data_IF_779643162989
#
_entry.id   IF_779643162989
#
_cell.length_a   1.000
_cell.length_b   1.000
_cell.length_c   1.000
_cell.angle_alpha   90.00
_cell.angle_beta   90.00
_cell.angle_gamma   90.00
#
_symmetry.space_group_name_H-M   'P 1'
#
loop_
_entity.id
_entity.type
_entity.pdbx_description
1 polymer ?
#
# COMPACT_ATOMS: atom_id res chain seq x y z
N UNK A 1 -28.99 8.35 -1.73
CA UNK A 1 -27.96 8.00 -2.16
C UNK A 1 -27.28 6.94 -1.52
N UNK A 2 -26.95 5.10 -2.29
CA UNK A 2 -26.93 4.56 -1.44
C UNK A 2 -25.46 4.02 -0.76
N UNK A 3 -25.50 3.53 0.29
CA UNK A 3 -24.19 3.74 1.18
C UNK A 3 -23.27 2.82 0.56
N UNK A 4 -23.46 1.71 -0.15
CA UNK A 4 -22.50 0.67 -0.52
C UNK A 4 -21.44 1.15 -1.57
N UNK A 5 -21.98 1.98 -2.22
CA UNK A 5 -21.14 2.70 -3.78
C UNK A 5 -19.39 3.46 -3.16
N UNK A 6 -19.58 3.52 -2.03
CA UNK A 6 -18.36 4.60 -1.28
C UNK A 6 -17.37 3.72 -0.95
N UNK A 7 -17.69 2.66 -0.04
CA UNK A 7 -16.81 2.15 0.42
C UNK A 7 -15.05 1.88 -0.23
N UNK A 8 -15.12 1.57 -2.05
CA UNK A 8 -14.32 1.27 -2.89
C UNK A 8 -13.21 2.71 -3.03
N UNK A 9 -13.79 4.24 -2.62
CA UNK A 9 -13.34 5.17 -3.02
C UNK A 9 -12.75 5.84 -1.24
N UNK A 10 -13.81 5.40 -0.28
CA UNK A 10 -13.62 5.45 0.98
C UNK A 10 -12.33 4.92 1.65
N UNK A 11 -11.57 3.87 1.41
CA UNK A 11 -10.56 3.53 2.03
C UNK A 11 -9.10 3.20 1.29
N UNK A 12 -8.89 3.85 0.02
CA UNK A 12 -7.63 3.78 -0.05
C UNK A 12 -7.17 4.66 -1.05
N UNK A 13 -6.24 5.60 -1.13
CA UNK A 13 -5.85 6.97 -2.03
C UNK A 13 -4.65 6.49 -3.13
N UNK A 14 -4.44 5.01 -3.45
CA UNK A 14 -3.54 4.38 -4.28
C UNK A 14 -3.80 4.99 -5.85
N UNK A 15 -4.53 5.62 -5.99
CA UNK A 15 -4.86 7.05 -7.15
C UNK A 15 -3.51 7.98 -7.08
N UNK A 16 -3.42 8.75 -6.06
CA UNK A 16 -2.50 9.52 -5.67
C UNK A 16 -0.94 9.16 -5.97
N UNK A 17 -1.05 7.63 -5.17
CA UNK A 17 0.81 7.52 -5.19
C UNK A 17 0.63 7.02 -7.22
N UNK A 18 0.04 6.63 -7.46
CA UNK A 18 -0.21 6.09 -9.09
C UNK A 18 0.33 7.45 -10.02
N UNK A 19 -0.41 8.32 -9.82
CA UNK A 19 -0.12 9.81 -10.41
C UNK A 19 1.32 10.37 -10.31
N UNK A 20 1.79 10.20 -8.83
CA UNK A 20 2.70 10.27 -8.46
C UNK A 20 4.11 9.53 -9.43
N UNK A 21 4.11 8.34 -9.88
CA UNK A 21 5.21 7.52 -11.12
C UNK A 21 6.11 8.08 -11.49
N UNK A 22 5.58 9.11 -12.90
CA UNK A 22 6.73 10.53 -13.14
C UNK A 22 7.80 11.20 -12.19
N UNK A 23 7.68 11.18 -10.98
CA UNK A 23 8.79 11.76 -10.15
C UNK A 23 9.15 10.76 -9.29
N UNK A 24 9.06 9.90 -8.61
CA UNK A 24 9.17 9.08 -8.01
C UNK A 24 10.70 8.91 -8.33
N UNK A 25 11.16 8.60 -9.07
CA UNK A 25 12.64 7.88 -9.80
C UNK A 25 13.47 9.40 -9.39
N UNK A 26 13.04 10.78 -9.52
CA UNK A 26 13.64 11.96 -9.09
C UNK A 26 13.48 12.31 -7.66
N UNK A 27 13.02 12.02 -6.88
CA UNK A 27 12.53 11.88 -5.28
C UNK A 27 13.83 10.94 -5.42
N UNK A 28 13.77 9.82 -5.62
CA UNK A 28 14.51 8.82 -4.92
C UNK A 28 16.01 9.02 -5.13
N UNK A 29 16.39 9.75 -6.84
CA UNK A 29 17.67 9.92 -6.97
C UNK A 29 18.04 11.59 -6.03
N UNK A 30 17.41 12.16 -5.93
CA UNK A 30 17.59 13.70 -4.72
C UNK A 30 17.95 13.28 -3.78
N UNK A 31 17.36 12.15 -3.22
CA UNK A 31 17.02 11.80 -1.76
C UNK A 31 18.63 10.84 -1.48
N UNK A 32 19.18 10.08 -2.43
CA UNK A 32 20.03 9.34 -2.21
C UNK A 32 21.70 10.51 -2.63
N UNK A 33 21.32 11.59 -3.66
CA UNK A 33 22.40 12.76 -3.45
C UNK A 33 22.76 13.16 -2.02
N UNK A 34 21.51 13.27 -1.49
CA UNK A 34 21.92 14.08 -0.03
C UNK A 34 21.86 12.87 1.33
N UNK A 35 21.66 11.70 0.70
CA UNK A 35 22.37 10.67 1.42
C UNK A 35 21.32 10.49 2.76
N UNK A 36 20.02 11.06 1.79
CA UNK A 36 18.79 10.62 2.77
C UNK A 36 17.77 9.10 2.06
N UNK A 37 17.43 8.36 3.57
CA UNK A 37 17.05 7.13 2.93
C UNK A 37 15.76 7.09 2.04
N UNK A 38 15.37 6.14 1.21
CA UNK A 38 14.80 6.32 0.14
C UNK A 38 13.35 5.81 0.75
N UNK A 39 13.16 5.03 1.73
CA UNK A 39 11.49 4.74 2.53
C UNK A 39 10.68 5.64 2.02
N UNK A 40 11.02 6.94 2.27
CA UNK A 40 9.60 7.34 2.02
C UNK A 40 9.01 7.66 0.58
N UNK A 41 9.86 7.12 -0.57
CA UNK A 41 9.38 7.16 -1.93
C UNK A 41 9.20 5.75 -2.40
N UNK A 42 8.46 5.24 -2.27
CA UNK A 42 8.37 3.68 -2.66
C UNK A 42 8.03 3.81 -3.69
N UNK A 43 8.91 2.69 -4.77
CA UNK A 43 9.04 2.56 -6.13
C UNK A 43 7.80 1.37 -6.54
N UNK A 44 7.57 0.80 -5.34
CA UNK A 44 6.27 -0.53 -5.64
C UNK A 44 4.91 0.31 -4.69
N UNK A 45 3.69 -0.39 -5.29
CA UNK A 45 2.83 -0.03 -4.74
C UNK A 45 1.85 -1.61 -4.86
N UNK A 46 1.48 -2.13 -3.63
CA UNK A 46 0.80 -3.77 -3.82
C UNK A 46 -1.01 -3.46 -3.23
N UNK A 47 -2.10 -3.44 -3.91
CA UNK A 47 -3.42 -3.43 -3.79
C UNK A 47 -3.66 -5.30 -3.91
N UNK A 48 -3.99 -5.72 -2.19
CA UNK A 48 -4.17 -6.79 -2.35
C UNK A 48 -5.37 -6.90 -1.14
N UNK A 49 -6.24 -7.83 -1.33
CA UNK A 49 -7.48 -8.02 -0.42
C UNK A 49 -8.56 -9.18 -1.27
N UNK A 50 -9.70 -8.70 -0.91
CA UNK A 50 -10.75 -9.53 -1.35
C UNK A 50 -10.91 -9.81 -2.79
N UNK A 51 -11.01 -10.94 -3.75
CA UNK A 51 -11.22 -11.03 -4.79
C UNK A 51 -12.34 -10.43 -5.51
N UNK A 52 -13.22 -10.21 -4.43
CA UNK A 52 -14.65 -9.39 -5.35
C UNK A 52 -14.45 -7.94 -4.53
N UNK A 53 -13.45 -7.15 -4.59
CA UNK A 53 -12.84 -5.88 -4.34
C UNK A 53 -12.52 -5.38 -5.42
N UNK A 54 -13.17 -5.40 -6.65
CA UNK A 54 -13.18 -4.95 -7.53
C UNK A 54 -11.48 -4.16 -8.01
N UNK A 55 -10.60 -4.62 -7.13
CA UNK A 55 -8.79 -4.19 -7.71
C UNK A 55 -8.97 -3.66 -9.30
N UNK A 56 -9.29 -4.95 -10.53
CA UNK A 56 -9.13 -4.66 -11.48
C UNK A 56 -9.70 -3.62 -12.12
N UNK A 57 -10.77 -3.58 -12.24
CA UNK A 57 -11.77 -2.53 -12.48
C UNK A 57 -11.14 -0.86 -11.82
N UNK A 58 -10.48 -1.15 -10.67
CA UNK A 58 -10.02 0.39 -10.30
C UNK A 58 -8.88 0.70 -10.95
N UNK A 59 -7.75 -0.25 -11.11
CA UNK A 59 -6.42 0.00 -11.97
C UNK A 59 -6.87 0.00 -13.39
N UNK A 60 -7.87 -0.61 -14.33
CA UNK A 60 -8.17 -0.04 -15.19
C UNK A 60 -8.59 1.22 -15.56
N UNK A 61 -9.11 1.80 -14.40
CA UNK A 61 -9.71 3.71 -14.31
C UNK A 61 -8.44 4.13 -14.64
N UNK A 62 -7.95 4.13 -13.45
CA UNK A 62 -6.63 4.84 -13.27
C UNK A 62 -5.74 4.65 -14.64
N UNK A 63 -5.90 3.27 -15.39
CA UNK A 63 -5.05 3.12 -16.53
C UNK A 63 -5.39 4.34 -17.91
N UNK A 64 -7.24 3.81 -17.31
CA UNK A 64 -7.39 5.31 -18.83
C UNK A 64 -7.40 6.70 -18.20
N UNK A 65 -7.80 6.77 -16.82
CA UNK A 65 -6.92 8.46 -16.35
C UNK A 65 -5.68 8.85 -17.31
N UNK A 66 -5.08 7.93 -16.87
CA UNK A 66 -3.37 7.99 -17.38
C UNK A 66 -2.95 8.26 -18.87
N UNK A 67 -3.17 7.55 -19.00
CA UNK A 67 -3.08 6.95 -20.61
C UNK A 67 -4.60 6.76 -21.82
N UNK A 68 -5.63 6.89 -21.97
CA UNK A 68 -6.91 7.08 -21.79
C UNK A 68 -7.02 5.37 -22.94
N UNK A 69 -5.93 4.50 -22.76
CA UNK A 69 -5.90 3.02 -23.02
C UNK A 69 -6.72 1.95 -21.62
N UNK A 70 -6.81 0.78 -22.00
CA UNK A 70 -7.64 -0.34 -20.88
C UNK A 70 -6.21 -1.35 -21.26
N UNK A 71 -5.34 -1.36 -21.48
CA UNK A 71 -4.52 -2.20 -21.65
C UNK A 71 -3.79 -2.91 -20.63
N UNK A 72 -3.90 -3.93 -19.48
CA UNK A 72 -2.97 -4.08 -18.39
C UNK A 72 -1.89 -5.08 -18.73
N UNK A 73 -0.79 -4.97 -17.98
CA UNK A 73 0.10 -6.42 -18.16
C UNK A 73 -0.55 -7.36 -17.73
N UNK A 74 -0.44 -8.70 -17.71
CA UNK A 74 -0.91 -9.65 -17.38
C UNK A 74 -0.29 -10.64 -16.11
N UNK A 75 -0.83 -11.23 -14.79
CA UNK A 75 0.26 -11.92 -14.13
C UNK A 75 1.42 -12.75 -14.63
N UNK A 76 1.14 -13.23 -15.77
CA UNK A 76 1.69 -14.67 -16.04
C UNK A 76 3.46 -13.55 -16.88
N UNK A 77 3.43 -12.79 -17.30
CA UNK A 77 4.59 -11.72 -17.57
C UNK A 77 4.98 -11.04 -16.93
N UNK A 78 5.02 -10.98 -14.83
CA UNK A 78 5.83 -10.59 -14.04
C UNK A 78 6.88 -11.55 -13.91
N UNK A 79 7.94 -10.91 -14.37
CA UNK A 79 9.40 -11.70 -13.82
C UNK A 79 10.17 -10.57 -13.37
N UNK A 80 10.75 -10.38 -12.40
CA UNK A 80 11.60 -9.78 -11.98
C UNK A 80 12.55 -9.08 -12.82
N UNK A 81 13.36 -10.04 -14.10
CA UNK A 81 13.91 -9.25 -15.20
C UNK A 81 13.42 -8.53 -15.98
N UNK A 82 11.90 -8.47 -16.30
CA UNK A 82 11.07 -7.97 -17.25
C UNK A 82 10.46 -6.64 -16.54
N UNK A 83 10.54 -6.87 -15.69
CA UNK A 83 10.07 -5.87 -14.58
C UNK A 83 11.26 -4.56 -14.75
N UNK A 84 12.32 -5.27 -14.43
CA UNK A 84 13.22 -3.87 -14.37
C UNK A 84 13.92 -3.75 -15.96
N UNK A 85 13.58 -4.48 -16.89
CA UNK A 85 13.97 -3.92 -18.09
C UNK A 85 13.03 -2.67 -18.75
N UNK A 86 11.95 -3.12 -18.51
CA UNK A 86 10.87 -2.30 -18.43
C UNK A 86 10.61 -0.84 -17.97
N UNK A 87 11.49 -1.11 -16.54
CA UNK A 87 11.72 -0.02 -15.65
C UNK A 87 13.19 0.87 -16.34
N UNK A 88 13.94 0.05 -16.96
CA UNK A 88 15.27 1.23 -17.98
C UNK A 88 14.40 1.70 -19.49
N UNK A 89 13.16 1.12 -20.07
CA UNK A 89 12.61 1.83 -21.25
C UNK A 89 11.50 2.63 -21.09
N UNK A 90 10.36 2.38 -20.26
CA UNK A 90 9.08 2.98 -19.61
C UNK A 90 9.80 3.93 -18.82
N UNK A 91 9.52 6.03 -19.70
CA UNK A 91 9.53 6.63 -18.56
C UNK A 91 8.35 6.98 -18.11
N UNK A 92 8.17 7.22 -16.54
CA UNK A 92 7.46 7.74 -15.72
C UNK A 92 5.75 6.85 -15.89
N UNK A 93 5.86 6.48 -16.86
CA UNK A 93 4.70 5.66 -16.82
C UNK A 93 4.22 4.22 -15.76
N UNK A 94 3.23 4.09 -14.85
CA UNK A 94 2.92 3.32 -14.23
C UNK A 94 2.90 1.36 -14.81
N UNK A 95 3.84 1.02 -14.51
CA UNK A 95 3.73 -0.45 -14.77
C UNK A 95 2.53 -0.96 -13.70
N UNK A 96 1.73 -1.61 -14.55
CA UNK A 96 0.38 -2.04 -13.89
C UNK A 96 0.22 -4.18 -13.84
N UNK A 97 0.25 -4.93 -13.06
CA UNK A 97 0.57 -5.69 -13.12
C UNK A 97 -0.37 -6.74 -12.15
N UNK A 98 -2.25 -7.02 -12.69
CA UNK A 98 -3.15 -7.73 -12.24
C UNK A 98 -3.32 -8.81 -11.92
N UNK A 99 -3.76 -9.57 -10.77
CA UNK A 99 -4.03 -10.77 -10.21
C UNK A 99 -2.86 -11.34 -10.15
N UNK A 100 -1.52 -11.00 -9.30
CA UNK A 100 -0.21 -11.58 -9.19
C UNK A 100 -0.72 -12.41 -7.87
N UNK A 101 -0.82 -14.16 -8.26
CA UNK A 101 -0.55 -15.08 -7.23
C UNK A 101 0.30 -15.10 -6.04
N UNK A 102 0.09 -15.37 -5.19
CA UNK A 102 1.67 -15.89 -3.77
C UNK A 102 2.29 -16.21 -4.41
N UNK A 103 2.53 -17.19 -5.11
CA UNK A 103 3.64 -17.74 -5.72
C UNK A 103 4.99 -16.94 -6.43
N UNK A 104 4.51 -16.11 -7.10
CA UNK A 104 4.94 -15.18 -8.29
C UNK A 104 5.10 -14.04 -6.93
N UNK A 105 4.55 -13.51 -6.44
CA UNK A 105 4.84 -12.36 -5.47
C UNK A 105 5.81 -12.41 -4.84
N UNK A 106 6.23 -13.87 -4.27
CA UNK A 106 7.46 -14.33 -2.97
C UNK A 106 8.72 -14.04 -4.39
N UNK A 107 8.43 -15.05 -5.28
CA UNK A 107 9.53 -15.77 -6.29
C UNK A 107 10.30 -14.01 -7.14
N UNK A 108 9.13 -12.89 -7.33
CA UNK A 108 10.25 -11.78 -8.23
C UNK A 108 9.73 -10.68 -7.26
N UNK A 109 8.07 -10.25 -7.26
CA UNK A 109 8.04 -8.90 -6.22
C UNK A 109 8.82 -8.35 -4.83
N UNK A 110 8.88 -9.37 -4.23
CA UNK A 110 9.64 -9.79 -2.82
C UNK A 110 11.45 -9.37 -3.88
N UNK A 111 11.40 -10.04 -4.65
CA UNK A 111 12.99 -10.01 -4.73
C UNK A 111 13.42 -7.99 -5.33
N UNK A 112 12.24 -7.43 -6.18
CA UNK A 112 12.01 -6.29 -6.74
C UNK A 112 12.59 -4.80 -5.62
N UNK A 113 11.50 -5.64 -4.77
CA UNK A 113 11.74 -4.51 -3.29
C UNK A 113 12.67 -4.53 -2.62
N UNK A 114 13.50 -5.84 -2.40
CA UNK A 114 14.67 -5.91 -1.93
C UNK A 114 15.85 -5.12 -2.72
N UNK A 115 15.87 -4.69 -3.84
CA UNK A 115 16.73 -3.94 -4.70
C UNK A 115 16.59 -2.70 -5.10
N UNK A 116 16.23 -2.02 -3.67
CA UNK A 116 15.85 -0.59 -3.59
C UNK A 116 16.63 0.40 -4.38
N UNK A 117 18.24 0.47 -4.24
CA UNK A 117 18.70 0.97 -5.14
C UNK A 117 18.71 1.21 -6.91
N UNK A 118 17.85 0.50 -7.43
CA UNK A 118 17.82 0.15 -8.80
C UNK A 118 17.77 1.82 -9.33
N UNK A 119 18.61 1.81 -10.44
CA UNK A 119 18.44 2.89 -10.98
C UNK A 119 19.26 4.33 -10.67
N UNK A 120 19.74 4.17 -8.79
CA UNK A 120 20.69 4.84 -8.75
C UNK A 120 21.89 5.23 -9.55
N UNK A 121 22.77 4.43 -9.41
CA UNK A 121 23.94 4.14 -10.45
C UNK A 121 24.22 4.29 -11.49
N UNK A 122 23.18 4.29 -12.29
CA UNK A 122 22.50 4.64 -13.82
C UNK A 122 21.91 6.20 -14.11
N UNK A 123 21.98 6.93 -12.70
CA UNK A 123 21.30 7.77 -12.69
C UNK A 123 19.74 8.09 -13.22
N UNK A 124 19.30 7.17 -13.03
CA UNK A 124 17.54 6.94 -13.69
C UNK A 124 16.56 8.15 -13.17
N UNK A 125 15.94 9.10 -13.38
CA UNK A 125 15.35 10.02 -12.66
C UNK A 125 13.84 9.70 -13.14
N UNK A 126 13.54 8.74 -14.29
CA UNK A 126 12.33 8.88 -15.19
C UNK A 126 11.87 7.58 -14.98
N UNK A 127 12.38 6.38 -14.16
CA UNK A 127 12.14 4.83 -14.35
C UNK A 127 10.52 5.42 -13.50
N UNK A 128 9.07 4.14 -14.40
CA UNK A 128 7.98 4.34 -13.82
C UNK A 128 8.25 3.38 -12.49
N UNK A 129 6.98 3.77 -11.59
CA UNK A 129 6.36 2.78 -10.24
C UNK A 129 5.93 1.83 -10.82
N UNK A 130 5.75 0.37 -9.96
CA UNK A 130 5.13 -0.51 -10.19
C UNK A 130 4.05 -0.95 -9.22
N UNK A 131 2.63 -0.90 -9.91
CA UNK A 131 1.45 -1.51 -9.22
C UNK A 131 1.15 -2.61 -9.52
N UNK A 132 0.86 -3.37 -8.17
CA UNK A 132 0.92 -5.18 -8.19
C UNK A 132 -0.66 -4.92 -7.85
N UNK A 133 -1.21 -6.06 -8.10
CA UNK A 133 -2.74 -6.33 -7.23
C UNK A 133 -2.69 -7.72 -6.97
N UNK A 134 -3.13 -8.37 -6.15
CA UNK A 134 -3.25 -9.59 -5.59
C UNK A 134 -3.97 -10.12 -4.71
N UNK A 135 -4.85 -11.07 -4.38
CA UNK A 135 -5.41 -11.33 -3.88
C UNK A 135 -5.26 -12.06 -2.03
N UNK A 136 -5.95 -11.51 -0.78
CA UNK A 136 -5.55 -12.00 0.70
C UNK A 136 -4.73 -13.28 0.75
N UNK A 137 -4.83 -14.34 -0.43
CA UNK A 137 -3.50 -15.16 -0.36
C UNK A 137 -2.01 -14.33 -0.31
N UNK A 138 -1.54 -13.43 -0.85
CA UNK A 138 -0.40 -12.73 -0.35
C UNK A 138 -0.54 -12.13 1.21
N UNK A 139 -0.48 -13.39 2.09
CA UNK A 139 -0.85 -13.41 3.74
C UNK A 139 0.11 -12.66 4.70
N UNK A 140 1.21 -12.50 3.88
CA UNK A 140 2.29 -12.78 4.89
C UNK A 140 3.30 -11.24 4.35
N UNK A 141 2.86 -10.52 4.41
CA UNK A 141 3.77 -9.14 3.90
C UNK A 141 4.71 -9.10 4.89
N UNK A 142 5.87 -9.35 4.73
CA UNK A 142 6.89 -9.25 6.04
C UNK A 142 6.98 -7.25 5.89
N UNK A 143 7.70 -7.07 7.15
CA UNK A 143 7.55 -5.60 7.67
C UNK A 143 8.39 -5.20 6.69
N UNK A 144 9.29 -6.05 6.13
CA UNK A 144 11.01 -5.00 5.44
C UNK A 144 10.47 -4.61 4.31
N UNK A 145 9.31 -5.67 3.47
CA UNK A 145 8.40 -5.13 2.12
C UNK A 145 7.47 -4.51 2.50
N UNK A 146 6.62 -4.21 3.79
CA UNK A 146 5.66 -3.17 3.62
C UNK A 146 6.16 -1.92 4.46
N UNK A 147 7.34 -1.47 4.67
CA UNK A 147 8.63 -0.05 4.64
C UNK A 147 8.85 0.05 3.00
N UNK A 148 8.96 -0.35 1.92
CA UNK A 148 9.06 -0.08 0.79
C UNK A 148 8.32 0.07 0.13
N UNK A 149 6.79 -0.57 0.08
CA UNK A 149 5.64 -0.38 -1.10
C UNK A 149 4.86 0.29 -0.12
N UNK A 150 4.25 1.13 -1.19
CA UNK A 150 2.60 1.57 -0.92
C UNK A 150 1.44 0.55 -0.43
N UNK A 151 1.15 0.33 0.25
CA UNK A 151 0.25 -0.91 0.95
C UNK A 151 -0.81 -0.35 0.84
N UNK A 152 -2.25 -1.14 0.05
CA UNK A 152 -3.55 -0.90 -0.05
C UNK A 152 -4.51 -2.20 0.14
N UNK A 153 -4.48 -2.71 1.45
CA UNK A 153 -5.24 -3.64 1.73
C UNK A 153 -6.93 -3.21 1.53
N UNK A 154 -7.74 -3.90 0.31
CA UNK A 154 -8.92 -3.89 0.21
C UNK A 154 -9.73 -4.81 1.12
N UNK A 155 -10.42 -4.34 2.20
CA UNK A 155 -11.65 -5.34 2.72
C UNK A 155 -12.57 -5.24 2.83
N UNK A 156 -13.83 -4.27 1.57
CA UNK A 156 -14.93 -4.83 1.45
C UNK A 156 -15.03 -5.23 -0.30
N UNK A 157 -15.68 -6.23 -0.06
CA UNK A 157 -15.81 -6.64 -1.01
C UNK A 157 -17.17 -6.11 -1.88
N UNK A 158 -17.01 -5.84 -2.71
CA UNK A 158 -18.67 -5.65 -3.97
C UNK A 158 -19.44 -6.83 -3.89
N UNK A 159 -20.19 -6.58 -3.57
CA UNK A 159 -22.04 -7.92 -3.69
C UNK A 159 -21.97 -7.89 -5.18
N UNK A 160 -21.84 -9.36 -5.17
CA UNK A 160 -22.82 -10.02 -7.20
C UNK A 160 -23.68 -8.76 -7.53
N UNK A 161 -24.56 -8.17 -6.56
CA UNK A 161 -25.66 -7.92 -7.00
C UNK A 161 -25.43 -6.30 -7.15
N UNK A 162 -24.41 -5.39 -6.54
CA UNK A 162 -23.86 -4.17 -6.63
C UNK A 162 -23.35 -4.23 -8.39
N UNK A 163 -22.04 -5.66 -8.34
CA UNK A 163 -21.32 -5.37 -9.87
C UNK A 163 -22.52 -5.55 -10.89
N UNK A 164 -23.62 -6.16 -10.92
CA UNK A 164 -24.64 -6.27 -11.64
C UNK A 164 -25.56 -5.39 -12.04
N UNK A 165 -25.34 -4.63 -11.18
CA UNK A 165 -26.33 -2.81 -11.02
C UNK A 165 -25.45 -2.18 -11.33
N UNK A 166 -23.78 -2.30 -11.06
CA UNK A 166 -23.20 -0.91 -11.82
C UNK A 166 -22.48 -0.75 -13.64
N UNK A 167 -23.62 -0.01 -13.33
CA UNK A 167 -23.88 0.69 -15.41
C UNK A 167 -22.49 1.89 -14.63
N UNK A 168 -22.14 2.37 -13.51
CA UNK A 168 -21.78 3.71 -13.34
C UNK A 168 -20.70 3.44 -13.65
N UNK A 169 -19.49 2.37 -13.13
CA UNK A 169 -18.04 2.00 -13.33
C UNK A 169 -17.57 2.03 -14.92
N UNK A 170 -18.45 1.53 -15.25
CA UNK A 170 -18.03 1.07 -17.31
C UNK A 170 -18.54 2.56 -18.00
N UNK A 171 -19.86 3.09 -17.45
CA UNK A 171 -19.78 4.82 -17.55
C UNK A 171 -18.94 6.00 -17.83
N UNK A 172 -18.12 5.73 -15.99
CA UNK A 172 -17.08 6.76 -16.45
C UNK A 172 -15.58 6.04 -17.09
N UNK A 173 -15.66 4.85 -17.42
CA UNK A 173 -14.69 4.53 -18.22
C UNK A 173 -15.07 4.52 -19.49
N UNK A 174 -15.86 4.88 -19.98
CA UNK A 174 -16.88 5.40 -21.60
C UNK A 174 -15.78 6.39 -21.68
N UNK A 175 -16.53 7.42 -20.32
CA UNK A 175 -16.49 9.19 -20.66
C UNK A 175 -15.00 9.61 -20.04
N UNK A 176 -14.64 9.00 -18.99
CA UNK A 176 -12.94 9.80 -18.65
C UNK A 176 -12.03 9.39 -19.32
N UNK A 177 -11.51 10.55 -19.66
CA UNK A 177 -10.16 11.08 -20.47
C UNK A 177 -9.03 11.44 -20.15
N UNK A 178 -8.05 11.53 -20.42
CA UNK A 178 -6.49 11.82 -20.01
C UNK A 178 -6.45 13.76 -19.14
N UNK A 179 -7.43 14.26 -19.30
CA UNK A 179 -7.68 15.75 -18.91
C UNK A 179 -7.50 16.21 -17.59
N UNK A 180 -8.07 14.97 -16.41
CA UNK A 180 -7.20 15.81 -15.49
C UNK A 180 -5.95 15.13 -14.75
N UNK A 181 -5.29 14.03 -15.74
CA UNK A 181 -4.07 13.67 -15.45
C UNK A 181 -3.50 14.56 -15.90
N UNK A 182 -3.45 15.45 -17.18
CA UNK A 182 -3.06 15.90 -17.84
C UNK A 182 -2.53 17.61 -16.87
N UNK A 183 -3.55 18.13 -16.40
CA UNK A 183 -3.95 19.44 -15.52
C UNK A 183 -2.90 18.86 -13.83
N UNK A 184 -3.15 17.74 -14.00
CA UNK A 184 -2.73 16.96 -12.54
C UNK A 184 -1.05 17.34 -12.65
N UNK A 185 -0.41 16.89 -14.18
CA UNK A 185 1.36 17.02 -14.41
C UNK A 185 1.49 18.03 -14.80
N UNK A 186 1.02 18.90 -15.05
CA UNK A 186 0.90 20.34 -15.49
C UNK A 186 1.32 21.02 -13.84
N UNK A 187 0.91 20.93 -12.96
CA UNK A 187 0.63 21.81 -11.61
C UNK A 187 1.67 21.32 -10.73
N UNK A 188 2.08 19.84 -10.98
CA UNK A 188 2.92 18.74 -10.18
C UNK A 188 4.32 19.25 -11.36
N UNK A 189 4.54 19.53 -12.11
CA UNK A 189 5.65 19.81 -12.76
C UNK A 189 6.16 21.50 -12.52
N UNK A 190 5.35 22.43 -12.28
CA UNK A 190 5.36 23.82 -11.39
C UNK A 190 5.95 24.05 -10.16
N UNK A 191 5.42 22.43 -9.12
CA UNK A 191 5.69 22.46 -8.18
C UNK A 191 6.89 21.37 -7.63
N UNK A 192 7.86 20.74 -8.43
CA UNK A 192 8.57 19.52 -7.95
C UNK A 192 9.94 20.18 -7.93
N UNK A 193 10.31 21.28 -8.88
CA UNK A 193 11.41 21.77 -8.28
C UNK A 193 12.10 22.05 -7.15
N UNK A 194 11.16 23.18 -6.78
CA UNK A 194 11.38 23.48 -5.13
C UNK A 194 11.16 22.26 -4.36
N UNK A 195 10.62 21.27 -3.87
CA UNK A 195 10.45 20.01 -3.58
C UNK A 195 11.74 19.53 -3.84
N UNK A 196 12.68 19.01 -4.90
CA UNK A 196 13.84 18.69 -5.00
C UNK A 196 14.83 19.55 -4.60
N UNK A 197 15.24 20.71 -4.87
CA UNK A 197 15.84 21.79 -3.83
C UNK A 197 15.76 21.17 -2.51
N UNK A 198 14.56 21.59 -1.52
CA UNK A 198 14.04 20.92 -0.34
C UNK A 198 15.20 19.82 0.02
N UNK A 199 14.70 18.18 -0.42
CA UNK A 199 15.67 17.30 -0.29
C UNK A 199 17.40 17.44 -0.68
N UNK A 200 17.55 18.02 -1.49
CA UNK A 200 19.22 18.29 -1.78
C UNK A 200 19.66 19.48 -0.64
N UNK A 201 18.81 20.03 0.31
CA UNK A 201 19.45 20.99 1.23
C UNK A 201 19.63 19.84 2.42
N UNK A 202 21.14 19.90 2.93
CA UNK A 202 21.39 18.96 4.06
C UNK A 202 20.72 19.73 5.34
N UNK A 203 20.48 20.72 5.09
CA UNK A 203 20.13 21.26 6.80
C UNK A 203 18.72 20.80 7.08
N UNK A 204 18.00 20.78 5.68
CA UNK A 204 16.03 20.28 5.62
C UNK A 204 16.16 18.64 6.57
N UNK A 205 15.82 18.45 7.52
CA UNK A 205 15.46 17.12 7.75
C UNK A 205 14.36 16.48 7.88
N UNK A 206 13.42 17.20 7.64
CA UNK A 206 12.01 16.83 6.92
C UNK A 206 11.75 16.35 5.76
N UNK A 207 11.39 15.01 5.81
CA UNK A 207 10.84 14.82 4.56
C UNK A 207 10.23 15.02 4.12
N UNK A 208 10.32 15.13 2.54
CA UNK A 208 9.31 15.65 1.65
C UNK A 208 8.21 15.35 1.04
N UNK A 209 7.06 15.22 1.55
CA UNK A 209 5.87 14.48 1.21
C UNK A 209 5.58 14.86 0.10
N UNK A 210 5.94 13.71 -1.41
CA UNK A 210 5.15 13.43 -2.17
C UNK A 210 3.74 12.87 -2.32
N UNK A 211 3.30 12.01 -1.58
CA UNK A 211 2.14 11.79 -1.68
C UNK A 211 0.92 13.19 -1.54
N UNK A 212 1.74 14.16 -0.11
CA UNK A 212 0.91 14.77 0.49
C UNK A 212 0.40 15.89 -0.99
N UNK A 213 1.89 16.39 -1.47
CA UNK A 213 1.67 17.27 -2.33
C UNK A 213 0.90 16.71 -4.10
N UNK A 214 0.77 15.67 -4.40
CA UNK A 214 0.08 14.87 -4.92
C UNK A 214 -1.54 14.96 -4.76
N UNK A 215 -1.85 14.20 -3.76
CA UNK A 215 -3.25 14.80 -3.10
C UNK A 215 -3.53 16.27 -2.89
N UNK A 216 -3.03 16.97 -2.83
CA UNK A 216 -3.09 18.87 -2.66
C UNK A 216 -3.91 19.11 -4.46
N UNK A 217 -2.76 18.70 -4.84
CA UNK A 217 -2.92 19.00 -6.08
C UNK A 217 -4.12 18.48 -6.76
N UNK A 218 -4.47 17.54 -6.79
CA UNK A 218 -5.39 16.57 -7.35
C UNK A 218 -6.79 17.87 -6.11
N UNK A 219 -6.68 17.73 -4.81
CA UNK A 219 -7.64 18.36 -4.54
C UNK A 219 -8.08 19.43 -4.64
N UNK A 220 -7.24 20.27 -5.02
CA UNK A 220 -7.50 21.58 -5.49
C UNK A 220 -7.89 21.73 -7.17
N UNK A 221 -7.68 20.65 -7.74
CA UNK A 221 -8.02 20.45 -9.33
C UNK A 221 -9.43 20.12 -9.10
N UNK A 222 -10.26 19.36 -8.00
CA UNK A 222 -11.30 18.87 -8.08
C UNK A 222 -12.01 19.77 -7.75
N UNK A 223 -11.42 20.53 -6.91
CA UNK A 223 -12.25 21.74 -6.11
C UNK A 223 -12.42 23.06 -7.03
N UNK A 224 -11.78 23.21 -8.11
CA UNK A 224 -12.32 24.11 -9.00
C UNK A 224 -14.03 23.28 -9.88
N UNK A 225 -14.38 22.44 -9.42
CA UNK A 225 -15.50 21.79 -9.90
C UNK A 225 -16.83 21.24 -8.93
N UNK A 226 -15.81 21.39 -8.13
CA UNK A 226 -17.11 20.64 -6.79
C UNK A 226 -16.58 21.52 -5.60
N UNK A 227 -17.61 22.39 -4.88
CA UNK A 227 -17.24 23.00 -3.27
C UNK A 227 -17.11 22.40 -2.73
N UNK A 228 -18.19 21.38 -2.67
CA UNK A 228 -18.21 20.44 -1.46
C UNK A 228 -17.26 18.55 -1.89
N UNK A 229 -16.17 18.74 -1.78
CA UNK A 229 -15.71 17.55 -1.56
C UNK A 229 -16.23 16.61 -1.17
N UNK A 230 -16.29 15.05 -1.15
CA UNK A 230 -16.95 14.25 -0.62
C UNK A 230 -15.59 13.78 1.00
N UNK A 231 -15.96 13.45 1.75
CA UNK A 231 -14.90 12.78 3.00
C UNK A 231 -13.75 11.97 2.70
N UNK A 232 -13.81 11.02 1.46
CA UNK A 232 -12.96 10.30 1.04
C UNK A 232 -11.90 11.12 0.34
N UNK A 233 -12.39 12.42 -0.60
CA UNK A 233 -11.19 13.28 -1.05
C UNK A 233 -10.20 13.82 -0.10
N UNK A 234 -10.28 13.18 1.19
CA UNK A 234 -9.52 13.90 2.53
C UNK A 234 -8.46 13.90 2.08
N UNK A 235 -7.46 14.92 2.35
CA UNK A 235 -6.12 14.99 2.09
C UNK A 235 -5.12 13.87 2.59
N UNK A 236 -4.01 13.18 2.04
CA UNK A 236 -3.26 12.40 2.46
C UNK A 236 -1.78 12.52 2.25
N UNK A 237 -1.20 11.94 3.20
CA UNK A 237 0.38 11.92 3.65
C UNK A 237 0.73 10.20 3.55
N UNK A 238 2.38 10.42 3.16
CA UNK A 238 2.77 9.38 3.70
C UNK A 238 2.52 8.45 5.09
N UNK A 239 2.35 9.26 6.10
CA UNK A 239 1.91 8.55 7.18
C UNK A 239 0.49 7.67 6.85
N UNK A 240 -0.56 7.82 5.81
CA UNK A 240 -1.67 6.89 5.51
C UNK A 240 -0.81 6.05 4.88
N UNK A 241 0.08 5.60 4.12
CA UNK A 241 0.59 4.51 3.65
C UNK A 241 1.43 3.98 4.58
N UNK A 242 2.15 4.23 5.32
CA UNK A 242 3.09 3.73 6.35
C UNK A 242 2.64 3.48 7.92
N UNK A 243 1.66 3.97 8.43
CA UNK A 243 0.82 3.51 9.24
C UNK A 243 0.81 1.85 9.98
N UNK A 244 1.36 2.21 11.04
CA UNK A 244 1.49 0.51 11.05
C UNK A 244 0.22 -0.56 11.15
N UNK A 245 -1.01 -0.39 11.80
CA UNK A 245 -1.90 -0.85 11.50
C UNK A 245 -2.33 -0.95 9.88
N UNK A 246 -2.04 -0.17 9.21
CA UNK A 246 -1.99 -0.91 7.62
C UNK A 246 -1.83 -1.86 6.84
N UNK A 247 -0.26 -1.47 7.28
CA UNK A 247 0.66 -2.48 7.03
C UNK A 247 0.87 -3.98 7.73
N UNK A 248 -0.11 -3.90 9.16
CA UNK A 248 -0.49 -5.17 9.86
C UNK A 248 -1.67 -5.83 9.69
N UNK A 249 -2.37 -4.98 9.00
CA UNK A 249 -3.83 -5.42 8.82
C UNK A 249 -4.58 -7.25 8.81
N UNK A 250 -3.56 -7.50 8.47
CA UNK A 250 -3.68 -9.17 8.53
C UNK A 250 -3.86 -9.61 9.38
N UNK A 251 -2.57 -9.34 10.31
CA UNK A 251 -1.81 -9.64 11.64
C UNK A 251 -2.49 -9.23 12.62
N UNK A 252 -3.46 -8.03 12.33
CA UNK A 252 -4.56 -7.79 13.48
C UNK A 252 -5.90 -8.62 13.47
N UNK A 253 -6.59 -8.61 12.40
CA UNK A 253 -7.52 -9.18 11.96
C UNK A 253 -7.42 -10.85 12.27
N UNK A 254 -6.76 -11.41 11.81
CA UNK A 254 -6.24 -12.69 12.35
C UNK A 254 -6.18 -12.90 13.62
N UNK A 255 -5.54 -11.97 14.72
CA UNK A 255 -5.14 -12.01 15.86
C UNK A 255 -6.27 -11.65 16.96
N UNK A 256 -7.46 -10.73 16.53
CA UNK A 256 -8.75 -10.56 16.85
C UNK A 256 -9.69 -11.82 16.59
N UNK A 257 -9.58 -12.50 15.37
CA UNK A 257 -10.25 -13.60 15.09
C UNK A 257 -9.90 -15.05 15.85
N UNK A 258 -8.54 -15.06 15.90
CA UNK A 258 -8.26 -16.27 17.10
C UNK A 258 -8.59 -16.26 18.44
N UNK A 259 -8.40 -14.89 19.20
CA UNK A 259 -8.54 -14.30 20.13
C UNK A 259 -10.13 -14.51 20.50
N UNK A 260 -10.91 -14.54 19.68
CA UNK A 260 -12.84 -14.58 19.24
C UNK A 260 -13.21 -16.23 19.84
N UNK A 261 -12.19 -16.87 18.75
CA UNK A 261 -12.58 -18.35 18.29
C UNK A 261 -12.19 -19.81 19.43
N UNK A 262 -10.49 -19.18 19.44
CA UNK A 262 -9.58 -19.86 20.39
C UNK A 262 -8.76 -18.77 21.67
N UNK A 263 -9.64 -18.93 22.46
CA UNK A 263 -9.00 -17.62 23.38
C UNK A 263 -7.85 -18.55 24.21
N UNK A 264 -7.62 -20.04 24.59
CA UNK A 264 -7.22 -20.65 24.71
C UNK A 264 -5.81 -21.07 24.42
N UNK A 265 -5.76 -20.71 23.27
CA UNK A 265 -4.09 -20.34 22.74
C UNK A 265 -3.37 -19.54 23.32
N UNK A 266 -4.08 -18.57 23.74
CA UNK A 266 -3.62 -17.26 24.92
C UNK A 266 -3.16 -17.42 26.08
N UNK A 267 -1.97 -16.58 26.47
CA UNK A 267 -1.49 -17.17 27.47
C UNK A 267 -1.08 -15.26 28.59
N UNK A 268 -1.72 -14.91 29.18
CA UNK A 268 -1.55 -13.41 29.39
C UNK A 268 -1.15 -13.58 30.67
N UNK A 269 0.69 -13.24 31.11
CA UNK A 269 1.10 -13.08 32.25
C UNK A 269 1.56 -11.65 32.63
N UNK A 270 0.49 -11.07 33.17
CA UNK A 270 0.03 -9.71 33.19
C UNK A 270 1.60 -8.90 34.25
N UNK A 271 2.07 -9.87 34.96
CA UNK A 271 3.44 -9.72 36.14
C UNK A 271 4.60 -9.32 35.64
N UNK A 272 4.53 -9.97 34.06
CA UNK A 272 6.20 -9.86 33.15
C UNK A 272 5.50 -9.06 32.21
N UNK A 273 4.34 -7.96 31.65
CA UNK A 273 3.86 -7.44 30.91
C UNK A 273 3.95 -8.76 29.43
N UNK A 274 3.29 -9.65 29.83
CA UNK A 274 3.63 -11.23 28.32
C UNK A 274 2.39 -11.22 28.08
N UNK A 275 2.07 -10.96 26.50
CA UNK A 275 1.36 -11.90 25.80
C UNK A 275 2.00 -12.89 25.42
N UNK A 276 1.48 -14.38 25.35
CA UNK A 276 2.19 -15.43 24.61
C UNK A 276 0.84 -16.09 23.97
N UNK A 277 1.52 -16.76 22.65
CA UNK A 277 0.40 -17.38 21.64
C UNK A 277 0.89 -18.31 21.13
N UNK A 278 0.26 -19.93 21.31
CA UNK A 278 0.70 -21.26 20.76
C UNK A 278 -0.04 -21.17 19.88
N UNK A 279 0.53 -21.77 18.76
CA UNK A 279 0.58 -22.02 17.69
C UNK A 279 0.50 -23.70 16.99
N UNK A 280 0.03 -24.03 16.18
CA UNK A 280 0.63 -25.78 16.02
C UNK A 280 1.80 -25.87 15.54
N UNK A 281 1.99 -24.92 14.81
CA UNK A 281 3.86 -24.93 14.35
C UNK A 281 4.34 -23.82 14.42
N UNK A 282 5.61 -24.02 14.11
CA UNK A 282 6.84 -23.02 14.32
C UNK A 282 6.96 -22.26 12.96
N UNK A 283 6.00 -22.50 12.28
CA UNK A 283 6.23 -21.71 10.44
C UNK A 283 5.08 -20.79 11.31
N UNK A 284 4.27 -21.55 11.93
CA UNK A 284 2.42 -20.63 11.97
C UNK A 284 3.17 -19.24 12.50
N UNK A 285 3.75 -19.66 13.82
CA UNK A 285 4.26 -18.57 14.77
C UNK A 285 5.50 -17.15 14.15
N UNK A 286 6.35 -17.71 13.48
CA UNK A 286 6.81 -17.65 12.34
C UNK A 286 6.39 -16.62 11.48
N UNK A 287 5.64 -16.87 10.87
CA UNK A 287 4.81 -15.93 9.65
C UNK A 287 3.76 -14.87 9.89
N UNK A 288 3.69 -14.97 11.41
CA UNK A 288 2.88 -14.04 12.07
C UNK A 288 3.81 -13.23 12.52
N UNK A 289 4.97 -13.28 13.66
CA UNK A 289 6.16 -13.07 13.68
C UNK A 289 6.48 -11.95 13.05
N UNK A 290 6.66 -11.89 11.68
CA UNK A 290 7.36 -11.65 10.47
C UNK A 290 6.44 -10.20 10.34
N UNK A 291 4.98 -10.26 10.38
CA UNK A 291 3.97 -8.94 9.74
C UNK A 291 3.61 -8.05 11.35
N UNK A 292 4.46 -8.38 12.62
CA UNK A 292 4.69 -8.05 13.27
C UNK A 292 5.47 -6.74 13.75
N UNK A 293 4.89 -5.22 14.11
CA UNK A 293 6.09 -4.42 14.36
C UNK A 293 6.81 -4.54 15.78
N UNK A 294 8.33 -4.05 15.52
CA UNK A 294 9.09 -3.96 16.31
C UNK A 294 8.82 -3.67 17.76
N UNK A 295 8.00 -2.59 17.84
CA UNK A 295 7.62 -2.38 19.30
C UNK A 295 6.85 -3.17 20.00
N UNK A 296 6.29 -4.37 19.66
CA UNK A 296 5.58 -5.58 20.41
C UNK A 296 6.91 -6.07 20.93
N UNK A 297 8.21 -6.25 20.63
CA UNK A 297 9.56 -6.79 20.73
C UNK A 297 8.87 -8.25 20.59
N UNK A 298 8.69 -8.37 18.99
CA UNK A 298 8.10 -10.19 18.99
C UNK A 298 8.89 -11.45 19.02
N UNK A 299 9.14 -12.18 19.59
CA UNK A 299 9.89 -13.54 19.82
C UNK A 299 8.99 -14.54 19.76
N UNK A 300 9.97 -15.54 18.56
CA UNK A 300 9.42 -17.36 18.63
C UNK A 300 10.02 -18.13 19.33
N UNK A 301 9.46 -19.09 20.51
CA UNK A 301 10.15 -19.79 20.81
C UNK A 301 9.28 -21.06 21.01
N UNK A 302 10.04 -21.95 20.18
CA UNK A 302 9.06 -23.17 19.80
C UNK A 302 7.75 -22.92 18.82
N UNK A 303 6.54 -23.15 19.48
CA UNK A 303 5.58 -23.18 19.14
C UNK A 303 4.80 -21.80 19.39
N UNK A 304 5.32 -21.00 20.30
CA UNK A 304 4.84 -19.56 20.82
C UNK A 304 5.59 -18.76 20.42
N UNK A 305 5.00 -17.57 20.18
CA UNK A 305 4.90 -16.49 19.81
C UNK A 305 4.84 -15.24 20.79
N UNK A 306 5.50 -14.87 21.05
CA UNK A 306 5.84 -14.14 22.54
C UNK A 306 5.83 -12.11 22.17
N UNK A 307 5.20 -11.24 22.89
CA UNK A 307 5.38 -10.09 22.88
C UNK A 307 4.60 -9.27 23.76
N UNK A 308 5.12 -8.04 23.92
CA UNK A 308 4.66 -7.07 24.93
C UNK A 308 3.50 -7.13 25.29
N UNK A 309 2.83 -7.05 26.55
CA UNK A 309 0.83 -7.24 26.73
C UNK A 309 0.75 -5.63 26.51
N UNK A 310 0.91 -4.66 27.03
CA UNK A 310 1.04 -3.32 26.93
C UNK A 310 0.44 -2.76 25.89
N UNK A 311 1.96 -3.07 24.79
CA UNK A 311 2.06 -2.69 23.11
C UNK A 311 1.32 -3.69 22.49
N UNK A 312 0.73 -4.66 22.89
CA UNK A 312 -0.37 -5.43 22.18
C UNK A 312 -1.71 -5.03 21.95
N UNK A 313 -1.79 -4.85 23.79
CA UNK A 313 -2.80 -4.13 23.87
C UNK A 313 -3.55 -2.86 23.07
N UNK A 314 -2.87 -1.83 23.00
CA UNK A 314 -2.57 -0.97 21.92
C UNK A 314 -2.48 -1.12 20.81
N UNK A 315 -1.68 -1.80 19.89
CA UNK A 315 -1.57 -2.17 18.66
C UNK A 315 -2.79 -3.14 18.87
N UNK A 316 -3.48 -3.94 18.97
CA UNK A 316 -4.29 -4.82 18.58
C UNK A 316 -6.04 -4.03 18.74
N UNK A 317 -5.89 -2.54 19.66
CA UNK A 317 -7.01 -2.05 19.80
C UNK A 317 -7.90 -3.00 21.03
N UNK A 318 -7.35 -3.55 21.59
CA UNK A 318 -8.09 -4.51 22.24
C UNK A 318 -7.11 -5.32 23.51
N UNK A 319 -7.91 -5.42 24.54
CA UNK A 319 -8.23 -5.66 26.03
C UNK A 319 -7.42 -7.25 26.11
N UNK A 320 -6.64 -8.28 26.56
CA UNK A 320 -6.45 -9.66 26.42
C UNK A 320 -7.29 -9.54 27.97
N UNK A 321 -8.09 -9.97 28.18
CA UNK A 321 -8.77 -10.38 29.17
C UNK A 321 -9.53 -11.89 29.55
N UNK A 322 -9.26 -12.90 29.80
CA UNK A 322 -10.08 -13.85 30.24
C UNK A 322 -11.21 -13.80 30.67
N UNK A 323 -12.53 -13.87 29.76
CA UNK A 323 -13.78 -14.01 30.70
C UNK A 323 -13.73 -15.20 31.87
N UNK A 324 -13.80 -14.34 33.29
CA UNK A 324 -13.87 -15.16 34.56
C UNK A 324 -15.80 -15.31 34.55
N UNK A 325 -16.07 -16.13 33.73
CA UNK A 325 -17.28 -16.64 33.87
C UNK A 325 -17.90 -17.99 33.16
N UNK A 326 -18.30 -18.83 33.83
CA UNK A 326 -18.98 -20.43 33.52
C UNK A 326 -18.53 -21.22 33.68
#
# INVERSE_FOLDING_TARGET
>A
MSKGNILFVREKHTDRYTFCSPFIAKFRLAANHADKTLDPYPAYALIYGSSKAGKTTFVKTLYKMTFGIKKISHAGSFTAKQVEDLKRCVKGIPLFYDDIISKTFNEHAVKLVKHEDFGLDDFLDAYPCVVITGNDDVKAIEQYVSRRVALCHVTAGITNMQLIKNSIAKTIQKKIGTALYREYLRRMMERIPEKITLIQNEENKDVVDLIMLSSEVLNEILSNYNTNLPDYMATVSLENYFDEHQTSATAITSMKENWKSCPEMFTVIKKRNLLQITFGTHNEAQTIRKQLPANLCPEVVRTSLRMKLDAAEEFFGMKFKKRWWG
#
